data_IF_813192289211
#
_entry.id   IF_813192289211
#
_cell.length_a   1.000
_cell.length_b   1.000
_cell.length_c   1.000
_cell.angle_alpha   90.00
_cell.angle_beta   90.00
_cell.angle_gamma   90.00
#
_symmetry.space_group_name_H-M   'P 1'
#
loop_
_entity.id
_entity.type
_entity.pdbx_description
1 polymer ?
#
# COMPACT_ATOMS: atom_id res chain seq x y z
N UNK A 1 -8.82 21.06 -20.15
CA UNK A 1 -9.17 21.50 -18.31
C UNK A 1 -8.36 21.70 -18.02
N UNK A 2 -7.86 22.99 -17.25
CA UNK A 2 -6.87 23.37 -16.53
C UNK A 2 -5.82 22.55 -15.59
N UNK A 3 -4.69 22.37 -15.95
CA UNK A 3 -3.88 21.93 -14.44
C UNK A 3 -4.23 22.03 -13.24
N UNK A 4 -4.78 23.43 -12.95
CA UNK A 4 -4.86 24.27 -11.56
C UNK A 4 -6.56 23.70 -11.14
N UNK A 5 -7.73 23.16 -12.25
CA UNK A 5 -8.68 22.40 -11.58
C UNK A 5 -8.62 20.85 -11.24
N UNK A 6 -7.63 20.15 -11.49
CA UNK A 6 -7.02 18.92 -11.16
C UNK A 6 -6.20 19.06 -9.54
N UNK A 7 -5.53 20.03 -9.37
CA UNK A 7 -4.91 20.05 -8.16
C UNK A 7 -6.04 20.59 -6.77
N UNK A 8 -7.48 21.23 -7.19
CA UNK A 8 -8.57 21.06 -6.55
C UNK A 8 -9.38 19.99 -6.02
N UNK A 9 -9.21 18.97 -7.38
CA UNK A 9 -10.31 17.86 -7.29
C UNK A 9 -9.63 17.02 -5.70
N UNK A 10 -8.14 17.24 -5.94
CA UNK A 10 -6.67 16.07 -4.99
C UNK A 10 -7.37 16.49 -3.87
N UNK A 11 -7.18 17.99 -4.01
CA UNK A 11 -7.28 18.35 -2.08
C UNK A 11 -8.87 18.72 -1.30
N UNK A 12 -9.90 18.41 -2.21
CA UNK A 12 -11.45 18.29 -1.55
C UNK A 12 -11.58 16.28 -1.35
N UNK A 13 -10.96 15.80 -1.67
CA UNK A 13 -11.18 14.57 -1.15
C UNK A 13 -10.09 14.21 0.20
N UNK A 14 -9.25 14.89 0.18
CA UNK A 14 -8.99 14.30 1.96
C UNK A 14 -9.23 15.26 3.39
N UNK A 15 -9.56 16.40 1.98
CA UNK A 15 -10.50 17.59 3.43
C UNK A 15 -11.84 16.64 3.95
N UNK A 16 -12.46 16.25 3.19
CA UNK A 16 -13.54 15.23 3.94
C UNK A 16 -13.44 14.39 4.89
N UNK A 17 -12.36 13.94 4.88
CA UNK A 17 -12.00 13.19 6.16
C UNK A 17 -11.98 13.97 7.62
N UNK A 18 -11.60 15.07 7.42
CA UNK A 18 -11.73 16.53 8.55
C UNK A 18 -12.53 16.89 9.06
N UNK A 19 -13.93 16.53 8.44
CA UNK A 19 -15.13 17.49 8.96
C UNK A 19 -15.68 16.53 10.45
N UNK A 20 -14.97 16.17 10.80
CA UNK A 20 -15.94 15.58 12.32
C UNK A 20 -16.27 16.37 13.15
N UNK A 21 -17.02 17.25 13.42
CA UNK A 21 -17.99 17.99 13.91
C UNK A 21 -17.48 18.51 15.12
N UNK A 22 -17.25 19.87 15.20
CA UNK A 22 -17.13 20.74 15.79
C UNK A 22 -18.70 20.57 16.44
N UNK A 23 -19.41 20.50 17.10
CA UNK A 23 -20.87 20.61 17.32
C UNK A 23 -20.54 20.78 19.16
N UNK A 24 -20.14 22.00 19.36
CA UNK A 24 -19.78 22.52 21.04
C UNK A 24 -21.11 22.37 21.09
N UNK A 25 -21.48 21.80 23.40
CA UNK A 25 -22.47 22.26 23.90
C UNK A 25 -23.78 21.98 23.67
N UNK A 26 -24.20 21.43 25.15
CA UNK A 26 -25.62 21.54 25.75
C UNK A 26 -26.42 20.57 25.44
N UNK A 27 -26.54 19.28 25.89
CA UNK A 27 -27.41 18.52 26.22
C UNK A 27 -26.79 16.88 26.35
N UNK A 28 -26.33 16.90 27.69
CA UNK A 28 -25.92 15.32 27.94
C UNK A 28 -27.57 14.12 27.80
N UNK A 29 -27.82 13.71 27.04
CA UNK A 29 -28.39 12.02 27.07
C UNK A 29 -26.50 11.51 27.20
N UNK A 30 -26.99 10.74 27.71
CA UNK A 30 -25.70 9.60 28.47
C UNK A 30 -25.27 8.91 26.68
N UNK A 31 -24.06 9.86 26.14
CA UNK A 31 -23.50 9.84 25.00
C UNK A 31 -22.82 8.09 24.98
N UNK A 32 -23.56 7.34 24.43
CA UNK A 32 -22.75 5.77 24.86
C UNK A 32 -21.35 5.80 23.69
N UNK A 33 -20.67 6.27 24.12
CA UNK A 33 -19.60 5.97 23.42
C UNK A 33 -19.59 4.57 22.38
N UNK A 34 -19.68 4.75 21.13
CA UNK A 34 -19.79 3.51 20.64
C UNK A 34 -18.22 2.71 20.82
N UNK A 35 -18.54 1.14 21.20
CA UNK A 35 -17.25 0.73 21.73
C UNK A 35 -16.26 0.62 20.52
N UNK A 36 -15.09 1.26 21.71
CA UNK A 36 -13.65 1.21 20.55
C UNK A 36 -13.41 0.10 19.83
N UNK A 37 -12.96 0.26 18.25
CA UNK A 37 -12.72 -0.59 17.62
C UNK A 37 -11.67 -1.98 18.52
N UNK A 38 -12.11 -3.43 18.17
CA UNK A 38 -11.06 -4.43 18.99
C UNK A 38 -10.06 -4.70 17.69
N UNK A 39 -8.65 -4.14 17.58
CA UNK A 39 -7.96 -4.30 16.58
C UNK A 39 -7.02 -5.82 16.93
N UNK A 40 -6.89 -6.38 18.43
CA UNK A 40 -6.60 -7.80 18.18
C UNK A 40 -7.46 -8.96 17.37
N UNK A 41 -7.18 -9.99 16.60
CA UNK A 41 -7.22 -10.84 15.71
C UNK A 41 -7.02 -10.68 14.11
N UNK A 42 -7.37 -12.07 14.02
CA UNK A 42 -7.01 -12.17 12.40
C UNK A 42 -8.16 -11.50 11.34
N UNK A 43 -7.21 -11.12 10.54
CA UNK A 43 -8.21 -10.48 9.74
C UNK A 43 -8.03 -11.31 8.05
N UNK A 44 -8.49 -11.02 6.85
CA UNK A 44 -8.47 -11.15 5.93
C UNK A 44 -9.01 -9.46 4.95
N UNK A 45 -8.62 -9.19 3.68
CA UNK A 45 -8.90 -8.05 2.59
C UNK A 45 -8.30 -8.23 1.44
N UNK A 46 -9.23 -7.93 1.10
CA UNK A 46 -8.69 -6.94 -0.74
C UNK A 46 -8.48 -5.52 -0.68
N UNK A 47 -7.43 -5.57 -1.46
CA UNK A 47 -6.98 -4.05 -2.07
C UNK A 47 -6.72 -3.59 -2.97
N UNK A 48 -6.85 -2.72 -3.62
CA UNK A 48 -6.82 -1.97 -5.30
C UNK A 48 -5.98 -0.48 -5.04
N UNK A 49 -5.09 -0.38 -6.09
CA UNK A 49 -4.35 0.78 -6.17
C UNK A 49 -3.64 0.90 -7.12
N UNK A 50 -2.68 1.60 -7.49
CA UNK A 50 -1.31 1.92 -8.18
C UNK A 50 -0.10 2.07 -8.07
N UNK A 51 0.11 0.98 -8.62
CA UNK A 51 2.29 0.61 -8.32
C UNK A 51 2.70 1.54 -9.84
N UNK A 52 4.34 2.65 -9.30
CA UNK A 52 4.57 3.54 -10.03
C UNK A 52 6.10 3.70 -9.55
N UNK A 53 6.92 4.07 -10.38
CA UNK A 53 8.42 4.19 -10.48
C UNK A 53 8.98 5.25 -10.65
N UNK A 54 9.80 6.06 -9.82
CA UNK A 54 10.23 7.86 -9.83
C UNK A 54 9.32 8.51 -8.72
N UNK A 55 9.77 9.18 -8.22
CA UNK A 55 8.70 10.57 -7.47
C UNK A 55 8.17 11.67 -8.44
N UNK A 56 7.03 12.51 -8.05
CA UNK A 56 6.01 12.02 -7.69
C UNK A 56 4.69 12.00 -8.64
N UNK A 57 4.22 11.12 -9.14
CA UNK A 57 3.12 11.13 -10.46
C UNK A 57 2.67 10.31 -10.02
N UNK A 58 1.98 10.06 -9.17
CA UNK A 58 1.09 8.36 -9.39
C UNK A 58 -0.22 8.11 -10.25
N UNK A 59 -0.28 9.45 -11.22
CA UNK A 59 -1.32 9.71 -12.24
C UNK A 59 -0.93 9.33 -13.63
N UNK A 60 0.75 9.80 -13.40
CA UNK A 60 1.36 9.54 -15.13
C UNK A 60 1.62 8.40 -15.33
N UNK A 61 1.08 8.44 -16.97
CA UNK A 61 0.97 7.18 -17.71
C UNK A 61 2.08 5.95 -18.12
N UNK A 62 2.65 5.93 -16.65
CA UNK A 62 3.68 4.44 -16.25
C UNK A 62 3.32 3.67 -15.24
N UNK A 63 2.01 4.19 -15.01
CA UNK A 63 1.34 3.41 -13.54
C UNK A 63 1.05 2.41 -13.87
N UNK A 64 1.29 1.02 -12.87
CA UNK A 64 0.32 -0.21 -13.49
C UNK A 64 -0.84 -0.06 -12.00
N UNK A 65 -2.18 -0.20 -12.32
CA UNK A 65 -3.40 -0.26 -11.74
C UNK A 65 -2.89 -1.93 -11.09
N UNK A 66 -2.88 -1.92 -9.41
CA UNK A 66 -2.81 -3.07 -8.44
C UNK A 66 -3.71 -3.57 -8.09
N UNK A 67 -4.00 -4.40 -7.90
CA UNK A 67 -4.86 -5.59 -7.06
C UNK A 67 -4.65 -6.50 -6.60
N UNK A 68 -5.20 -6.44 -5.29
CA UNK A 68 -4.68 -8.73 -4.82
C UNK A 68 -5.11 -8.53 -3.14
N UNK A 69 -4.96 -9.74 -2.48
CA UNK A 69 -5.67 -9.99 -1.04
C UNK A 69 -4.46 -9.62 -0.05
N UNK A 70 -5.12 -9.52 1.05
CA UNK A 70 -3.89 -9.52 2.56
C UNK A 70 -4.50 -10.86 3.59
N UNK A 71 -3.79 -10.77 4.21
CA UNK A 71 -4.39 -11.53 5.91
C UNK A 71 -3.14 -11.42 6.84
N UNK A 72 -3.98 -11.16 7.53
CA UNK A 72 -3.01 -10.62 8.86
C UNK A 72 -3.12 -11.20 10.29
N UNK A 73 -2.43 -10.62 11.09
CA UNK A 73 -3.08 -11.31 12.46
C UNK A 73 -2.26 -9.73 13.35
N UNK A 74 -3.41 -9.10 14.06
CA UNK A 74 -2.77 -7.97 15.01
C UNK A 74 -2.85 -8.30 16.69
N UNK A 75 -2.06 -7.89 17.33
CA UNK A 75 -2.37 -8.07 19.05
C UNK A 75 -2.00 -6.37 19.35
N UNK A 76 -3.27 -5.92 20.19
CA UNK A 76 -3.56 -4.67 20.65
C UNK A 76 -2.63 -4.74 22.34
N UNK A 77 -2.13 -3.78 22.23
CA UNK A 77 -1.61 -4.00 23.85
C UNK A 77 -1.91 -2.56 24.55
N UNK A 78 -2.68 -2.40 24.84
CA UNK A 78 -3.13 -0.65 25.08
C UNK A 78 -3.47 0.16 23.94
N UNK A 79 -3.07 1.87 23.49
CA UNK A 79 -3.04 1.59 22.22
C UNK A 79 -2.50 1.38 21.25
N UNK A 80 -0.86 0.89 22.00
CA UNK A 80 -0.24 0.13 20.54
C UNK A 80 -0.86 -1.20 19.89
N UNK A 81 -0.32 -1.63 18.86
CA UNK A 81 -0.66 -2.23 17.50
C UNK A 81 0.68 -3.10 17.26
N UNK A 82 0.76 -4.31 17.37
CA UNK A 82 2.07 -5.29 16.59
C UNK A 82 0.78 -6.34 15.75
N UNK A 83 1.80 -6.54 14.45
CA UNK A 83 1.50 -7.46 13.58
C UNK A 83 1.50 -7.80 12.60
N UNK A 84 1.72 -9.38 12.18
CA UNK A 84 2.07 -9.87 10.91
C UNK A 84 0.86 -9.46 9.76
N UNK A 85 1.44 -9.34 8.80
CA UNK A 85 0.45 -9.35 7.41
C UNK A 85 1.21 -10.07 6.08
N UNK A 86 0.92 -11.13 5.91
CA UNK A 86 1.04 -11.37 4.00
C UNK A 86 0.09 -11.06 2.96
N UNK A 87 0.23 -10.91 1.74
CA UNK A 87 0.01 -10.08 0.47
C UNK A 87 0.37 -10.43 -0.40
N UNK A 88 -0.46 -10.27 -1.42
CA UNK A 88 0.07 -10.83 -3.04
C UNK A 88 -0.87 -9.95 -3.94
N UNK A 89 -0.28 -9.37 -4.38
CA UNK A 89 -0.68 -8.22 -5.38
C UNK A 89 -0.72 -8.66 -6.91
N UNK A 90 -1.45 -8.33 -7.73
CA UNK A 90 -1.54 -8.23 -8.90
C UNK A 90 -0.44 -6.11 -9.33
N UNK A 91 0.35 -6.58 -10.10
CA UNK A 91 0.82 -5.10 -10.74
C UNK A 91 0.35 -4.29 -11.76
N UNK A 92 -0.46 -5.25 -12.21
CA UNK A 92 -1.17 -4.63 -13.92
C UNK A 92 0.39 -4.64 -15.16
N UNK A 93 1.35 -4.72 -15.04
CA UNK A 93 2.34 -4.73 -15.35
C UNK A 93 3.16 -3.34 -15.40
N UNK A 94 3.37 -2.41 -14.19
CA UNK A 94 3.98 -1.56 -14.42
C UNK A 94 5.41 -1.36 -14.66
N UNK A 95 5.89 -0.60 -15.53
CA UNK A 95 6.91 -0.84 -16.38
C UNK A 95 8.11 0.35 -15.50
N UNK A 96 9.43 -0.47 -15.77
CA UNK A 96 10.53 0.47 -15.06
C UNK A 96 11.15 0.18 -16.57
N UNK A 97 11.78 1.66 -16.88
CA UNK A 97 13.33 1.77 -17.62
C UNK A 97 14.18 2.16 -17.33
N UNK A 98 15.13 0.60 -17.96
CA UNK A 98 16.06 0.20 -17.55
C UNK A 98 17.32 0.02 -19.09
N UNK A 99 18.73 0.32 -18.50
CA UNK A 99 19.53 0.39 -19.74
C UNK A 99 19.28 -0.54 -20.76
N UNK A 100 18.98 -0.13 -21.99
CA UNK A 100 18.70 -0.68 -23.04
C UNK A 100 17.31 -1.50 -23.21
N UNK A 101 16.02 -0.93 -22.42
CA UNK A 101 14.76 -1.27 -22.81
C UNK A 101 13.46 -1.26 -21.39
N UNK A 102 12.93 -1.71 -21.20
CA UNK A 102 11.97 -2.12 -20.11
C UNK A 102 11.99 -3.39 -19.75
N UNK A 103 11.24 -3.28 -18.20
CA UNK A 103 10.96 -4.44 -17.70
C UNK A 103 9.28 -4.17 -17.56
N UNK A 104 8.60 -5.15 -16.65
CA UNK A 104 7.12 -5.10 -16.12
C UNK A 104 7.55 -5.99 -14.82
N UNK A 105 6.90 -4.88 -13.88
CA UNK A 105 6.40 -5.68 -12.56
C UNK A 105 4.84 -6.22 -13.05
N UNK A 106 4.52 -7.65 -12.62
CA UNK A 106 3.33 -8.07 -12.52
C UNK A 106 2.75 -9.07 -11.77
N UNK A 107 3.77 -9.66 -10.36
CA UNK A 107 3.51 -9.87 -9.33
C UNK A 107 4.10 -9.82 -8.14
N UNK A 108 3.70 -9.64 -6.94
CA UNK A 108 4.36 -9.32 -5.63
C UNK A 108 3.65 -10.30 -4.85
N UNK A 109 4.66 -11.34 -4.34
CA UNK A 109 3.93 -11.52 -2.73
C UNK A 109 5.13 -10.73 -1.57
N UNK A 110 4.20 -10.29 -0.61
CA UNK A 110 5.12 -10.23 0.47
C UNK A 110 4.36 -10.35 1.90
N UNK A 111 5.88 -10.64 3.04
CA UNK A 111 5.42 -10.62 4.39
C UNK A 111 5.73 -9.75 5.00
N UNK A 112 5.16 -8.62 5.89
CA UNK A 112 5.18 -7.43 6.62
C UNK A 112 5.14 -7.97 8.10
N UNK A 113 5.94 -6.69 8.95
CA UNK A 113 5.70 -6.80 10.38
C UNK A 113 4.71 -5.35 10.66
N UNK A 114 3.77 -5.01 11.11
CA UNK A 114 3.23 -3.82 11.02
C UNK A 114 3.50 -3.34 13.01
N UNK A 115 3.25 -1.92 12.67
CA UNK A 115 2.98 -1.65 14.06
C UNK A 115 2.41 -0.14 14.15
N UNK A 116 1.67 0.11 15.13
CA UNK A 116 1.10 1.34 15.38
C UNK A 116 0.72 1.44 16.09
N UNK A 117 -0.19 2.48 16.42
CA UNK A 117 -0.99 3.56 17.41
C UNK A 117 -2.64 3.42 17.08
N UNK A 118 -3.24 3.14 18.25
CA UNK A 118 -4.87 3.11 17.57
C UNK A 118 -5.37 4.19 18.54
N UNK A 119 -6.23 4.95 17.83
CA UNK A 119 -6.92 6.31 18.49
C UNK A 119 -8.27 6.10 18.16
N UNK A 120 -9.35 5.08 19.29
CA UNK A 120 -10.20 4.56 19.21
C UNK A 120 -10.65 3.99 17.73
N UNK A 121 -11.40 4.26 16.70
CA UNK A 121 -11.58 3.41 16.10
C UNK A 121 -10.53 3.65 14.35
N UNK A 122 -9.34 4.12 14.73
CA UNK A 122 -8.34 4.89 13.64
C UNK A 122 -6.98 4.24 14.53
N UNK A 123 -5.90 3.59 13.47
CA UNK A 123 -5.21 3.37 13.83
C UNK A 123 -4.26 3.92 12.23
N UNK A 124 -2.88 4.51 13.03
CA UNK A 124 -2.19 4.94 12.38
C UNK A 124 -0.57 3.79 12.57
N UNK A 125 -0.54 3.21 11.24
CA UNK A 125 0.79 2.25 11.25
C UNK A 125 2.12 2.53 10.43
N UNK A 126 3.12 1.82 10.94
CA UNK A 126 3.47 1.75 9.65
C UNK A 126 4.04 0.02 9.77
N UNK A 127 4.62 -0.25 8.42
CA UNK A 127 5.01 -1.98 8.01
C UNK A 127 6.77 -2.05 7.37
N UNK A 128 7.06 -2.97 7.61
CA UNK A 128 8.36 -2.99 7.06
C UNK A 128 8.12 -4.69 6.83
N UNK A 129 9.02 -5.02 5.70
CA UNK A 129 9.50 -6.38 5.55
C UNK A 129 9.74 -7.00 4.37
N UNK A 130 9.94 -7.85 3.70
CA UNK A 130 10.41 -8.99 3.08
C UNK A 130 8.78 -8.89 1.50
N UNK A 131 9.67 -8.73 0.03
CA UNK A 131 9.06 -8.60 -0.98
C UNK A 131 9.46 -9.20 -2.05
N UNK A 132 8.84 -10.51 -2.65
CA UNK A 132 9.03 -10.99 -3.94
C UNK A 132 8.32 -10.62 -4.95
N UNK A 133 8.92 -10.33 -6.40
CA UNK A 133 8.67 -9.27 -7.49
C UNK A 133 9.04 -9.86 -8.72
N UNK A 134 7.84 -10.78 -9.06
CA UNK A 134 8.19 -11.38 -10.47
C UNK A 134 7.98 -10.61 -11.53
N UNK A 135 9.17 -10.38 -12.12
CA UNK A 135 9.77 -9.64 -13.44
C UNK A 135 8.91 -10.47 -15.06
N UNK A 136 8.99 -9.85 -15.60
CA UNK A 136 8.49 -10.19 -16.93
C UNK A 136 9.35 -9.20 -17.91
N UNK A 137 9.89 -10.06 -19.48
CA UNK A 137 10.31 -9.40 -20.32
C UNK A 137 9.47 -8.21 -20.75
N UNK A 138 10.59 -7.19 -20.97
CA UNK A 138 9.74 -6.18 -21.84
C UNK A 138 10.24 -5.93 -22.94
N UNK A 139 10.13 -5.38 -23.82
CA UNK A 139 10.26 -4.59 -25.22
C UNK A 139 12.16 -4.69 -25.29
N UNK A 140 12.46 -5.29 -26.38
CA UNK A 140 14.24 -5.25 -26.56
C UNK A 140 15.23 -5.76 -25.34
N UNK A 141 14.88 -5.87 -24.14
CA UNK A 141 15.48 -6.76 -22.74
C UNK A 141 15.47 -8.46 -23.10
N UNK A 142 16.02 -8.72 -22.96
CA UNK A 142 16.42 -10.52 -22.29
C UNK A 142 16.58 -10.24 -20.79
N UNK A 143 15.58 -9.97 -19.78
CA UNK A 143 15.54 -10.06 -18.19
C UNK A 143 15.65 -11.65 -18.06
N UNK A 144 16.32 -11.35 -17.00
CA UNK A 144 15.97 -12.70 -16.11
C UNK A 144 14.75 -13.57 -15.76
N UNK A 145 13.91 -13.53 -16.50
CA UNK A 145 12.64 -14.77 -16.05
C UNK A 145 12.78 -15.09 -14.69
N UNK A 146 11.74 -14.60 -13.83
CA UNK A 146 11.78 -14.74 -12.21
C UNK A 146 11.28 -14.07 -10.97
N UNK A 147 11.15 -14.56 -9.72
CA UNK A 147 10.92 -13.84 -8.71
C UNK A 147 12.63 -13.60 -8.39
N UNK A 148 12.41 -12.10 -8.17
CA UNK A 148 13.49 -11.36 -6.95
C UNK A 148 12.71 -11.09 -5.47
N UNK A 149 13.60 -11.31 -5.18
CA UNK A 149 13.68 -10.68 -3.68
C UNK A 149 14.44 -9.39 -3.33
N UNK A 150 13.17 -8.18 -2.41
CA UNK A 150 13.19 -6.99 -2.11
C UNK A 150 12.93 -7.01 -0.69
N UNK A 151 13.45 -5.59 -0.33
CA UNK A 151 12.57 -5.13 1.16
C UNK A 151 11.50 -4.17 0.61
N UNK A 152 10.79 -4.08 1.53
CA UNK A 152 9.67 -3.12 1.82
C UNK A 152 9.57 -2.26 3.06
N UNK A 153 8.98 -1.06 3.33
CA UNK A 153 8.54 0.23 3.82
C UNK A 153 7.65 0.72 3.35
N UNK A 154 6.75 0.96 4.62
CA UNK A 154 5.67 1.66 4.58
C UNK A 154 4.79 2.24 5.50
N UNK A 155 3.73 3.24 5.27
CA UNK A 155 2.72 3.56 6.30
C UNK A 155 1.74 3.76 5.64
N UNK A 156 0.38 3.57 6.59
CA UNK A 156 -1.41 4.01 6.54
C UNK A 156 -1.94 4.41 7.65
N UNK A 157 -3.04 4.52 7.48
CA UNK A 157 -3.92 4.36 8.18
C UNK A 157 -5.24 3.51 7.75
N UNK A 158 -5.55 3.19 9.29
CA UNK A 158 -6.49 2.14 8.79
C UNK A 158 -8.04 2.98 9.69
N UNK A 159 -9.23 2.72 9.28
CA UNK A 159 -10.31 3.20 10.06
C UNK A 159 -11.12 1.67 9.77
N UNK A 160 -11.60 1.66 11.56
CA UNK A 160 -12.59 0.63 11.62
C UNK A 160 -14.05 1.12 11.73
N UNK A 161 -14.77 0.53 11.56
CA UNK A 161 -16.40 0.17 11.46
C UNK A 161 -17.10 -0.47 12.54
N UNK A 162 -18.26 -0.88 12.53
CA UNK A 162 -18.60 -1.82 12.70
C UNK A 162 -18.43 -3.16 12.23
N UNK A 163 -19.19 -4.30 13.05
CA UNK A 163 -19.15 -5.38 12.84
C UNK A 163 -17.66 -6.23 12.18
N UNK A 164 -16.37 -5.42 12.71
CA UNK A 164 -14.92 -5.97 12.36
C UNK A 164 -14.45 -5.74 11.02
N UNK A 165 -15.52 -4.64 10.22
CA UNK A 165 -14.75 -4.02 8.84
C UNK A 165 -14.03 -3.00 9.20
N UNK A 166 -12.78 -3.29 8.49
CA UNK A 166 -12.58 -2.04 8.72
C UNK A 166 -11.82 -1.56 7.10
N UNK A 167 -11.45 0.05 6.98
CA UNK A 167 -11.04 0.46 5.61
C UNK A 167 -9.53 1.12 5.79
N UNK A 168 -8.72 0.66 4.78
CA UNK A 168 -7.05 1.48 5.31
C UNK A 168 -6.75 2.01 3.62
N UNK A 169 -6.05 2.65 3.93
CA UNK A 169 -5.00 3.46 2.63
C UNK A 169 -3.49 3.06 3.80
N UNK A 170 -2.76 2.76 2.12
CA UNK A 170 -1.37 2.17 3.14
C UNK A 170 -0.21 2.64 1.30
N UNK A 171 0.71 3.47 1.72
CA UNK A 171 1.79 3.45 0.77
C UNK A 171 2.91 2.60 1.34
N UNK A 172 3.32 2.20 0.42
CA UNK A 172 4.50 1.06 0.32
C UNK A 172 6.00 1.66 -1.11
N UNK A 173 7.35 1.84 -0.07
CA UNK A 173 8.13 1.63 -0.77
C UNK A 173 8.92 0.46 -0.86
N UNK A 174 9.25 -0.23 -1.93
CA UNK A 174 9.65 -1.61 -2.44
C UNK A 174 11.23 -1.18 -2.99
N UNK A 175 12.22 -1.97 -2.50
CA UNK A 175 13.50 -2.08 -3.11
C UNK A 175 13.61 -3.55 -3.72
N UNK A 176 14.09 -3.76 -5.03
CA UNK A 176 14.61 -4.92 -5.05
C UNK A 176 16.08 -4.63 -5.62
N UNK A 177 16.96 -5.08 -5.39
CA UNK A 177 18.34 -4.77 -5.54
C UNK A 177 18.62 -6.30 -6.50
N UNK A 178 19.73 -6.18 -7.64
CA UNK A 178 20.13 -7.64 -8.51
C UNK A 178 19.33 -7.60 -9.54
N UNK A 179 18.60 -6.93 -9.82
CA UNK A 179 17.45 -7.10 -11.40
C UNK A 179 18.49 -7.13 -12.29
N UNK A 180 19.12 -8.07 -12.94
CA UNK A 180 19.97 -8.50 -13.97
C UNK A 180 19.08 -8.68 -15.06
N UNK A 181 19.68 -6.88 -16.13
CA UNK A 181 19.27 -6.65 -17.21
C UNK A 181 19.67 -7.37 -18.35
N UNK A 182 19.96 -8.47 -19.64
CA UNK A 182 20.93 -8.45 -20.86
C UNK A 182 20.65 -7.67 -22.05
N UNK A 183 21.00 -6.55 -22.52
CA UNK A 183 20.95 -5.41 -23.51
C UNK A 183 22.14 -6.31 -24.39
N UNK A 184 21.71 -5.18 -25.74
CA UNK A 184 23.18 -5.46 -26.79
C UNK A 184 24.12 -5.04 -26.41
N UNK A 185 24.20 -4.33 -25.27
CA UNK A 185 25.77 -3.55 -24.61
C UNK A 185 26.11 -4.42 -23.30
N UNK A 186 25.67 -5.72 -22.52
CA UNK A 186 25.96 -6.40 -22.00
C UNK A 186 25.38 -6.70 -20.87
N UNK A 187 25.92 -7.23 -19.84
CA UNK A 187 24.67 -7.41 -18.75
C UNK A 187 24.94 -6.42 -17.45
N UNK A 188 24.03 -5.59 -17.53
CA UNK A 188 24.04 -4.95 -16.25
C UNK A 188 22.85 -5.43 -14.93
N UNK A 189 23.41 -4.67 -13.85
CA UNK A 189 22.70 -5.03 -11.97
C UNK A 189 21.78 -3.69 -11.74
N UNK A 190 20.72 -3.40 -11.56
CA UNK A 190 20.02 -2.38 -11.34
C UNK A 190 19.58 -2.76 -10.29
N UNK A 191 19.07 -1.89 -9.40
CA UNK A 191 18.10 -1.62 -8.11
C UNK A 191 17.21 -1.14 -8.49
N UNK A 192 15.96 -1.49 -8.38
CA UNK A 192 14.90 -0.77 -8.72
C UNK A 192 14.01 -0.73 -7.15
N UNK A 193 13.52 0.74 -7.41
CA UNK A 193 13.14 1.06 -6.52
C UNK A 193 11.10 1.25 -7.08
N UNK A 194 10.59 0.81 -6.33
CA UNK A 194 8.66 0.81 -6.59
C UNK A 194 7.85 1.44 -5.76
N UNK A 195 7.04 2.19 -6.00
CA UNK A 195 5.95 2.84 -4.70
C UNK A 195 4.87 2.41 -5.55
N UNK A 196 3.61 1.90 -4.80
CA UNK A 196 2.66 1.24 -4.46
C UNK A 196 1.98 2.44 -3.40
N UNK A 197 0.71 2.64 -3.80
CA UNK A 197 -0.40 3.33 -3.25
C UNK A 197 -1.89 2.80 -3.00
N UNK A 198 -1.79 1.94 -2.04
CA UNK A 198 -2.89 1.15 -2.09
C UNK A 198 -4.32 1.65 -1.14
N UNK A 199 -5.14 1.15 -1.66
CA UNK A 199 -6.56 1.23 -0.64
C UNK A 199 -7.16 -0.20 -0.35
N UNK A 200 -7.86 -0.75 0.41
CA UNK A 200 -8.71 -1.67 0.96
C UNK A 200 -9.11 -1.34 2.17
N UNK A 201 -9.93 -2.84 1.94
CA UNK A 201 -11.19 -3.50 2.88
C UNK A 201 -10.66 -4.43 3.68
N UNK A 202 -10.84 -4.92 4.98
CA UNK A 202 -10.25 -5.89 6.18
C UNK A 202 -11.79 -6.30 6.46
N UNK A 203 -11.94 -7.43 6.87
CA UNK A 203 -12.83 -8.37 7.78
C UNK A 203 -12.06 -8.72 9.09
N UNK A 204 -12.34 -8.71 9.97
CA UNK A 204 -11.48 -9.08 11.48
C UNK A 204 -12.91 -10.02 11.76
N UNK A 205 -12.14 -11.11 12.60
CA UNK A 205 -12.81 -12.08 13.27
C UNK A 205 -12.92 -12.10 14.63
#
# INVERSE_FOLDING_TARGET
MSRQAMMLLTASALAMCLNGSAMAADLSPAYNDPPAFEWSGAYVGVHGGTAFTGMPNPFAGRNGLSGGFQAGYNQQVGPGILGAEIEGSYLGGAEHDVEGGKIKEKWRGAAKARAGLSFDQTLLFGTGGVAMTKFDKGDKVSSTDGWKLGYLVGAGIEQGFADGLSAKVEYDYVRTPGVETTSAFGKSKATIGSHELKAGINYRF
#
